data_IF_271860421933
#
_entry.id   IF_271860421933
#
_cell.length_a   1.000
_cell.length_b   1.000
_cell.length_c   1.000
_cell.angle_alpha   90.00
_cell.angle_beta   90.00
_cell.angle_gamma   90.00
#
_symmetry.space_group_name_H-M   'P 1'
#
loop_
_entity.id
_entity.type
_entity.pdbx_description
1 polymer ?
#
# COMPACT_ATOMS: atom_id res chain seq x y z
N UNK A 1 7.36 -22.43 12.66
CA UNK A 1 6.49 -21.74 12.50
C UNK A 1 5.51 -21.82 10.70
N UNK A 2 4.27 -22.24 11.05
CA UNK A 2 3.45 -22.39 9.86
C UNK A 2 3.42 -20.92 9.30
N UNK A 3 4.03 -20.87 7.84
CA UNK A 3 4.28 -19.02 7.57
C UNK A 3 2.87 -19.45 6.59
N UNK A 4 1.56 -20.27 6.92
CA UNK A 4 0.38 -19.85 6.22
C UNK A 4 -0.12 -18.56 6.39
N UNK A 5 -0.98 -17.94 5.26
CA UNK A 5 -2.01 -17.03 5.19
C UNK A 5 -3.14 -16.97 6.13
N UNK A 6 -3.91 -16.31 6.83
CA UNK A 6 -4.58 -16.30 7.27
C UNK A 6 -6.22 -15.65 6.79
N UNK A 7 -7.30 -16.04 6.85
CA UNK A 7 -8.44 -15.73 5.91
C UNK A 7 -9.60 -15.10 6.81
N UNK A 8 -9.69 -13.86 6.16
CA UNK A 8 -11.34 -13.51 7.07
C UNK A 8 -11.57 -13.62 8.29
N UNK A 9 -13.10 -14.11 9.20
CA UNK A 9 -12.96 -14.02 10.60
C UNK A 9 -12.82 -14.94 11.36
N UNK A 10 -12.53 -16.31 10.53
CA UNK A 10 -11.87 -17.68 11.52
C UNK A 10 -10.50 -17.57 11.28
N UNK A 11 -9.85 -16.49 10.19
CA UNK A 11 -8.16 -16.50 10.59
C UNK A 11 -8.42 -14.94 12.08
N UNK A 12 -8.81 -14.19 12.08
CA UNK A 12 -8.92 -13.23 13.18
C UNK A 12 -9.05 -13.99 14.57
N UNK A 13 -10.02 -15.08 14.62
CA UNK A 13 -10.03 -16.06 16.03
C UNK A 13 -8.91 -16.96 16.00
N UNK A 14 -8.36 -17.33 15.00
CA UNK A 14 -6.65 -17.88 15.22
C UNK A 14 -5.85 -16.93 15.30
N UNK A 15 -5.51 -15.88 15.16
CA UNK A 15 -4.75 -15.14 15.09
C UNK A 15 -4.52 -14.57 16.86
N UNK A 16 -5.91 -14.52 16.94
CA UNK A 16 -6.56 -13.55 18.87
C UNK A 16 -5.77 -14.47 19.44
N UNK A 17 -6.02 -16.30 19.33
CA UNK A 17 -5.22 -16.91 20.24
C UNK A 17 -4.19 -17.19 20.68
N UNK A 18 -3.39 -16.85 19.42
CA UNK A 18 -1.51 -17.05 19.39
C UNK A 18 -1.14 -15.79 19.01
N UNK A 19 -1.30 -14.04 18.77
CA UNK A 19 -1.13 -12.99 19.32
C UNK A 19 -0.25 -12.36 20.62
N UNK A 20 0.04 -12.07 21.32
CA UNK A 20 0.68 -11.60 22.66
C UNK A 20 -0.31 -10.29 22.93
N UNK A 21 -0.71 -9.30 21.45
CA UNK A 21 -1.36 -8.09 21.87
C UNK A 21 -0.65 -6.69 21.40
N UNK A 22 0.42 -7.09 21.42
CA UNK A 22 1.83 -6.15 21.23
C UNK A 22 2.27 -5.89 20.07
N UNK A 23 1.94 -6.99 19.41
CA UNK A 23 2.28 -6.73 17.64
C UNK A 23 2.39 -5.67 16.98
N UNK A 24 3.61 -5.74 16.05
CA UNK A 24 3.43 -4.07 14.85
C UNK A 24 2.31 -4.50 13.86
N UNK A 25 1.65 -4.20 13.58
CA UNK A 25 0.95 -4.24 12.02
C UNK A 25 0.69 -3.55 11.30
N UNK A 26 0.94 -3.85 9.89
CA UNK A 26 1.27 -3.37 8.79
C UNK A 26 -0.12 -2.48 8.16
N UNK A 27 -0.59 -1.67 7.66
CA UNK A 27 -1.41 -1.15 7.08
C UNK A 27 -0.99 0.00 5.80
N UNK A 28 -0.90 -0.48 4.45
CA UNK A 28 -0.44 0.16 3.47
C UNK A 28 -1.65 0.32 2.45
N UNK A 29 -1.70 2.20 2.01
CA UNK A 29 -2.79 2.01 1.84
C UNK A 29 -2.12 3.57 0.45
N UNK A 30 -2.60 3.79 -0.64
CA UNK A 30 -2.64 4.73 -1.57
C UNK A 30 -3.11 5.90 -1.51
N UNK A 31 -2.45 7.60 -1.15
CA UNK A 31 -3.13 8.13 -0.67
C UNK A 31 -4.19 9.49 -1.55
N UNK A 32 -5.09 8.63 -1.73
CA UNK A 32 -6.06 9.05 -2.87
C UNK A 32 -7.47 8.10 -2.92
N UNK A 33 -8.92 8.51 -2.06
CA UNK A 33 -9.89 8.06 -1.31
C UNK A 33 -9.54 7.35 -0.30
N UNK A 34 -10.84 7.38 0.13
CA UNK A 34 -11.10 6.32 1.75
C UNK A 34 -12.41 5.74 1.55
N UNK A 35 -12.74 4.71 0.80
CA UNK A 35 -13.98 4.68 0.51
C UNK A 35 -14.37 3.00 1.11
N UNK A 36 -15.49 2.61 0.99
CA UNK A 36 -16.37 1.12 2.09
C UNK A 36 -15.88 0.18 1.53
N UNK A 37 -14.74 -0.37 1.02
CA UNK A 37 -13.88 -1.40 0.62
C UNK A 37 -12.82 -0.97 1.03
N UNK A 38 -12.07 -0.16 1.43
CA UNK A 38 -11.17 0.36 2.43
C UNK A 38 -11.33 0.08 3.78
N UNK A 39 -12.32 0.60 4.09
CA UNK A 39 -12.45 0.70 5.61
C UNK A 39 -12.75 -0.67 6.12
N UNK A 40 -12.58 -1.70 5.50
CA UNK A 40 -12.98 -3.57 6.09
C UNK A 40 -11.35 -3.36 6.16
N UNK A 41 -10.16 -3.46 5.45
CA UNK A 41 -9.16 -4.12 5.84
C UNK A 41 -8.47 -2.97 7.08
N UNK A 42 -8.79 -1.69 7.19
CA UNK A 42 -8.16 -0.39 7.56
C UNK A 42 -8.80 -0.23 8.51
N UNK A 43 -10.22 -0.66 8.96
CA UNK A 43 -11.01 -0.37 10.42
C UNK A 43 -11.85 -1.01 10.75
N UNK A 44 -12.41 -1.85 10.21
CA UNK A 44 -13.36 -3.47 10.53
C UNK A 44 -12.65 -4.80 11.01
N UNK A 45 -11.60 -5.05 10.43
CA UNK A 45 -10.83 -5.96 10.74
C UNK A 45 -9.97 -5.63 11.77
N UNK A 46 -9.37 -4.97 11.50
CA UNK A 46 -8.51 -4.62 13.20
C UNK A 46 -9.42 -4.54 14.40
N UNK A 47 -11.31 -3.70 14.19
CA UNK A 47 -11.83 -4.02 15.25
C UNK A 47 -12.11 -5.04 15.92
N UNK A 48 -12.19 -6.30 14.64
CA UNK A 48 -12.93 -7.77 15.02
C UNK A 48 -11.60 -8.03 15.90
N UNK A 49 -10.03 -7.92 15.27
CA UNK A 49 -9.25 -8.47 16.21
C UNK A 49 -9.18 -8.03 17.46
N UNK A 50 -9.05 -6.70 17.62
CA UNK A 50 -9.24 -6.02 18.80
C UNK A 50 -10.38 -7.04 19.75
N UNK A 51 -11.57 -7.30 19.43
CA UNK A 51 -12.41 -7.54 19.99
C UNK A 51 -12.20 -9.33 20.54
N UNK A 52 -11.51 -9.86 19.22
CA UNK A 52 -11.39 -11.30 19.78
C UNK A 52 -10.37 -11.67 21.06
N UNK A 53 -9.64 -10.81 20.49
CA UNK A 53 -8.04 -10.80 21.74
C UNK A 53 -8.89 -10.51 22.61
N UNK A 54 -9.59 -9.39 23.28
CA UNK A 54 -10.27 -8.73 24.41
C UNK A 54 -11.68 -10.35 24.68
N UNK A 55 -11.85 -11.08 24.29
CA UNK A 55 -13.03 -12.35 24.01
C UNK A 55 -12.20 -13.00 24.75
N UNK A 56 -10.61 -13.63 24.43
CA UNK A 56 -9.38 -14.69 24.49
C UNK A 56 -8.96 -14.05 25.84
N UNK A 57 -9.36 -12.80 26.97
CA UNK A 57 -8.49 -12.30 27.90
C UNK A 57 -7.67 -11.54 27.83
N UNK A 58 -7.68 -11.15 26.74
CA UNK A 58 -5.72 -10.71 26.49
C UNK A 58 -5.93 -9.31 26.21
N UNK A 59 -5.20 -7.79 26.47
CA UNK A 59 -5.37 -6.69 26.06
C UNK A 59 -4.79 -6.35 24.40
N UNK A 60 -5.49 -5.70 23.59
CA UNK A 60 -5.13 -5.72 22.76
C UNK A 60 -4.03 -4.01 22.64
N UNK A 61 -2.89 -4.44 23.05
CA UNK A 61 -2.05 -2.91 23.17
C UNK A 61 -1.12 -3.07 21.55
N UNK A 62 -1.68 -3.06 20.18
CA UNK A 62 -1.00 -3.35 18.72
C UNK A 62 -0.57 -1.66 18.73
N UNK A 63 0.68 -1.37 18.12
CA UNK A 63 1.25 -0.89 17.33
C UNK A 63 0.57 -0.85 16.07
N UNK A 64 -0.29 -0.12 14.59
CA UNK A 64 -0.75 0.38 14.16
C UNK A 64 0.16 1.39 12.96
N UNK A 65 0.55 0.71 11.88
CA UNK A 65 1.66 1.34 11.00
C UNK A 65 0.93 1.73 9.85
N UNK A 66 0.85 2.93 9.78
CA UNK A 66 0.15 3.20 8.31
C UNK A 66 0.51 3.73 7.64
N UNK A 67 1.38 3.11 6.59
CA UNK A 67 2.09 3.42 5.37
C UNK A 67 1.62 3.61 4.26
N UNK A 68 1.55 5.40 3.86
CA UNK A 68 1.18 6.43 3.18
C UNK A 68 1.87 5.86 1.77
N UNK A 69 1.74 5.54 0.90
CA UNK A 69 2.20 5.77 -0.05
C UNK A 69 2.38 6.93 -1.43
N UNK A 70 3.19 7.50 -1.01
CA UNK A 70 3.18 8.78 -1.60
C UNK A 70 4.05 8.75 -2.69
N UNK A 71 4.88 7.63 -3.40
CA UNK A 71 5.63 7.25 -3.94
C UNK A 71 5.31 6.60 -5.59
N UNK A 72 4.19 6.46 -5.20
CA UNK A 72 3.05 5.46 -6.78
C UNK A 72 2.50 6.72 -7.32
N UNK A 73 2.55 5.95 -8.75
CA UNK A 73 1.95 7.28 -9.08
C UNK A 73 0.83 6.68 -9.68
N UNK A 74 -0.48 7.32 -10.42
CA UNK A 74 -1.21 6.72 -10.57
C UNK A 74 -1.38 7.35 -12.05
N UNK A 75 -1.33 6.71 -13.41
CA UNK A 75 -1.54 7.29 -14.47
C UNK A 75 -3.23 7.81 -14.59
N UNK A 76 -3.41 9.10 -14.42
CA UNK A 76 -4.76 9.29 -14.36
C UNK A 76 -5.37 9.44 -15.91
N UNK A 77 -5.59 8.58 -16.20
CA UNK A 77 -6.61 8.37 -17.86
C UNK A 77 -7.63 9.10 -17.47
N UNK A 78 -8.39 10.15 -17.70
CA UNK A 78 -9.44 11.04 -17.18
C UNK A 78 -10.67 10.76 -17.48
N UNK A 79 -10.56 9.30 -18.23
CA UNK A 79 -11.75 8.58 -18.78
C UNK A 79 -12.57 7.55 -17.62
N UNK A 80 -11.07 7.37 -16.83
CA UNK A 80 -11.41 6.48 -15.59
C UNK A 80 -11.50 7.07 -14.05
N UNK A 81 -11.31 8.26 -13.88
CA UNK A 81 -11.26 9.03 -12.41
C UNK A 81 -12.54 10.06 -12.69
N UNK A 82 -13.51 9.57 -11.57
CA UNK A 82 -14.74 10.68 -11.70
C UNK A 82 -14.24 11.83 -10.59
N UNK A 83 -14.12 12.99 -11.77
CA UNK A 83 -12.90 14.43 -11.50
C UNK A 83 -13.82 14.89 -10.31
N UNK A 84 -14.95 14.45 -9.86
CA UNK A 84 -16.02 15.17 -8.69
C UNK A 84 -15.45 14.86 -7.69
N UNK A 85 -14.67 13.77 -7.23
CA UNK A 85 -14.25 13.01 -5.97
C UNK A 85 -12.64 13.46 -5.63
N UNK A 86 -12.16 14.28 -6.84
CA UNK A 86 -10.84 15.17 -6.58
C UNK A 86 -11.23 16.56 -6.01
N UNK A 87 -10.72 17.28 -5.09
CA UNK A 87 -11.07 18.42 -4.69
C UNK A 87 -10.16 19.45 -5.78
N UNK A 88 -9.75 18.67 -7.28
CA UNK A 88 -9.05 19.71 -8.32
C UNK A 88 -9.79 19.58 -9.69
N UNK A 89 -10.45 20.93 -10.01
CA UNK A 89 -10.62 20.97 -11.32
C UNK A 89 -9.79 20.40 -12.27
N UNK A 90 -8.58 20.17 -12.87
CA UNK A 90 -7.83 20.38 -13.80
C UNK A 90 -6.56 19.47 -13.43
N UNK A 91 -6.68 18.33 -14.28
CA UNK A 91 -5.72 17.32 -14.44
C UNK A 91 -5.23 17.22 -15.42
N UNK A 92 -3.75 17.59 -16.38
CA UNK A 92 -3.61 17.26 -17.33
C UNK A 92 -3.37 15.84 -17.84
N UNK A 93 -4.05 15.84 -19.53
CA UNK A 93 -4.05 14.34 -19.99
C UNK A 93 -2.99 13.78 -20.37
N UNK A 94 -2.83 12.24 -19.65
CA UNK A 94 -1.64 11.68 -19.84
C UNK A 94 -0.25 11.94 -19.65
N UNK A 95 -0.66 12.58 -18.29
CA UNK A 95 0.45 13.14 -17.29
C UNK A 95 0.98 11.95 -15.97
N UNK A 96 1.71 11.25 -15.67
CA UNK A 96 1.89 10.62 -14.79
C UNK A 96 2.13 11.08 -13.63
N UNK A 97 1.42 11.95 -12.61
CA UNK A 97 1.84 12.34 -11.61
C UNK A 97 2.44 11.38 -10.23
N UNK A 98 3.47 12.44 -9.31
CA UNK A 98 3.42 11.18 -7.81
C UNK A 98 2.74 12.12 -6.99
N UNK A 99 1.80 12.14 -6.55
CA UNK A 99 0.31 12.30 -5.19
C UNK A 99 1.19 13.54 -4.21
N UNK A 100 2.31 13.55 -4.44
CA UNK A 100 3.03 14.31 -3.37
C UNK A 100 3.19 15.84 -4.03
N UNK A 101 3.02 15.82 -6.03
CA UNK A 101 3.72 17.20 -6.38
C UNK A 101 2.71 18.05 -6.61
N UNK A 102 1.37 17.33 -6.83
CA UNK A 102 0.02 17.85 -7.61
C UNK A 102 -1.19 18.61 -6.92
N UNK A 103 -1.19 20.05 -7.00
CA UNK A 103 -2.03 20.34 -6.60
C UNK A 103 -1.95 22.25 -7.28
N UNK A 104 -2.89 22.70 -8.26
CA UNK A 104 -3.20 23.74 -8.96
C UNK A 104 -3.41 25.02 -7.81
N UNK A 105 -4.19 24.34 -6.75
CA UNK A 105 -4.25 25.34 -5.53
C UNK A 105 -3.04 25.83 -4.63
N UNK A 106 -1.80 25.19 -4.72
CA UNK A 106 -0.97 25.26 -3.32
C UNK A 106 -0.77 24.21 -2.25
N UNK A 107 -1.64 23.19 -2.56
CA UNK A 107 -1.53 21.94 -1.31
C UNK A 107 -1.19 20.67 -1.96
N UNK A 108 -0.65 19.61 -1.07
CA UNK A 108 -0.47 17.93 -1.44
C UNK A 108 -1.71 17.22 -1.30
N UNK A 109 -2.20 16.49 -2.44
CA UNK A 109 -3.46 15.12 -2.40
C UNK A 109 -2.84 14.63 -1.59
N UNK A 110 -1.74 13.68 -0.77
CA UNK A 110 -1.31 13.50 0.25
C UNK A 110 -1.51 14.28 1.52
N UNK A 111 -1.49 15.55 1.90
CA UNK A 111 -1.94 16.02 2.79
C UNK A 111 -3.15 16.07 2.70
N UNK A 112 -3.97 15.76 1.66
CA UNK A 112 -5.52 16.37 2.19
C UNK A 112 -6.27 14.69 2.44
N UNK A 113 -5.42 13.87 1.73
CA UNK A 113 -5.99 12.20 2.25
C UNK A 113 -5.82 11.66 3.16
N UNK A 114 -4.43 12.41 3.70
CA UNK A 114 -3.93 11.30 4.60
C UNK A 114 -4.92 11.76 5.81
N UNK A 115 -4.65 12.80 6.50
CA UNK A 115 -6.32 13.78 7.28
C UNK A 115 -7.70 12.74 7.03
N UNK A 116 -8.34 12.85 6.37
CA UNK A 116 -8.71 11.60 6.22
C UNK A 116 -8.88 10.47 6.55
N UNK A 117 -7.65 9.70 5.72
CA UNK A 117 -7.72 8.27 6.41
C UNK A 117 -7.15 8.39 7.81
N UNK A 118 -6.64 9.01 8.58
CA UNK A 118 -6.14 9.28 9.69
C UNK A 118 -7.10 9.12 10.48
N UNK A 119 -8.49 10.29 10.25
CA UNK A 119 -9.30 10.29 11.12
C UNK A 119 -10.25 8.80 11.04
N UNK A 120 -10.12 7.92 10.18
CA UNK A 120 -11.13 7.12 9.58
C UNK A 120 -10.56 5.87 10.71
N UNK A 121 -8.98 5.51 10.32
CA UNK A 121 -8.06 4.23 11.06
C UNK A 121 -8.16 4.89 12.71
N UNK A 122 -8.05 6.37 13.11
CA UNK A 122 -8.50 6.67 14.46
C UNK A 122 -9.38 6.36 15.46
N UNK A 123 -10.13 5.46 14.76
CA UNK A 123 -11.91 5.36 15.57
C UNK A 123 -11.59 3.60 16.07
N UNK A 124 -10.26 2.98 15.57
CA UNK A 124 -9.97 2.01 16.22
C UNK A 124 -9.23 2.50 17.32
N UNK A 125 -8.09 3.10 17.46
CA UNK A 125 -7.57 3.65 18.52
C UNK A 125 -8.56 4.12 19.69
N UNK A 126 -9.71 5.07 18.96
CA UNK A 126 -10.58 5.78 20.04
C UNK A 126 -11.86 4.63 20.76
N UNK A 127 -11.87 3.41 20.34
CA UNK A 127 -12.65 2.37 20.88
C UNK A 127 -11.65 1.34 21.39
N UNK A 128 -10.54 1.36 21.08
CA UNK A 128 -9.29 0.55 22.38
C UNK A 128 -7.53 1.22 22.47
N UNK A 129 -8.16 2.23 23.54
CA UNK A 129 -7.04 2.96 24.03
C UNK A 129 -5.48 2.61 24.15
N UNK A 130 -5.52 1.03 24.10
CA UNK A 130 -4.15 0.85 24.32
C UNK A 130 -3.63 1.05 23.15
N UNK A 131 -3.71 1.09 22.08
CA UNK A 131 -3.34 0.78 20.81
C UNK A 131 -2.82 2.32 20.35
N UNK A 132 -1.80 2.18 19.90
CA UNK A 132 -0.91 3.23 18.79
C UNK A 132 -1.10 3.34 17.48
N UNK A 133 -1.41 4.20 17.00
CA UNK A 133 -1.07 4.85 15.58
C UNK A 133 -0.01 5.50 15.26
N UNK A 134 0.59 4.74 13.89
CA UNK A 134 1.97 6.43 13.30
C UNK A 134 1.53 5.76 12.02
N UNK A 135 1.54 6.94 11.91
CA UNK A 135 1.43 7.15 10.31
C UNK A 135 2.56 7.68 9.49
N UNK A 136 3.33 6.52 8.49
CA UNK A 136 4.50 6.86 7.83
C UNK A 136 4.28 6.99 6.65
N UNK A 137 4.89 7.85 5.83
CA UNK A 137 4.77 8.25 4.41
C UNK A 137 6.38 7.75 3.86
N UNK A 138 6.39 7.07 2.36
CA UNK A 138 7.60 6.78 1.91
C UNK A 138 8.51 7.74 2.01
N UNK A 139 8.60 8.94 1.61
CA UNK A 139 9.32 9.94 1.06
C UNK A 139 9.96 10.12 2.56
N UNK A 140 9.81 10.11 3.74
CA UNK A 140 10.02 9.78 5.29
C UNK A 140 11.15 9.09 5.49
N UNK A 141 10.92 7.83 4.60
CA UNK A 141 11.83 6.92 4.86
C UNK A 141 13.13 6.29 3.52
N UNK A 142 12.72 7.82 2.53
CA UNK A 142 13.46 7.40 2.08
C UNK A 142 15.10 7.74 2.42
N UNK A 143 15.95 8.41 3.02
CA UNK A 143 16.89 8.06 3.81
C UNK A 143 17.81 7.27 4.53
N UNK A 144 16.57 6.31 4.91
CA UNK A 144 16.84 4.78 5.60
C UNK A 144 17.53 3.89 4.44
N UNK A 145 18.92 3.37 5.42
CA UNK A 145 19.88 2.70 4.55
C UNK A 145 18.91 1.51 3.66
N UNK A 146 18.17 0.54 4.27
CA UNK A 146 17.28 -0.30 4.01
C UNK A 146 16.27 0.14 2.80
N UNK A 147 16.01 1.04 3.17
CA UNK A 147 15.14 1.77 1.53
C UNK A 147 15.92 1.94 0.64
N UNK A 148 17.19 2.84 0.76
CA UNK A 148 17.99 3.11 -0.45
C UNK A 148 18.53 1.88 -0.88
N UNK A 149 19.18 0.70 0.20
CA UNK A 149 19.10 -0.34 -0.96
C UNK A 149 18.33 -1.02 -1.55
N UNK A 150 17.15 -0.98 -1.46
CA UNK A 150 16.29 -1.79 -2.41
C UNK A 150 15.61 -0.77 -3.33
N UNK A 151 15.86 0.40 -2.97
CA UNK A 151 16.03 1.52 -4.48
C UNK A 151 16.64 1.05 -5.41
N UNK A 152 18.07 1.36 -5.05
CA UNK A 152 19.49 1.40 -5.91
C UNK A 152 19.89 -0.13 -6.38
N UNK A 153 19.27 -0.90 -5.43
CA UNK A 153 19.00 -2.99 -6.29
C UNK A 153 18.33 -2.96 -7.59
N UNK A 154 16.83 -2.42 -7.24
CA UNK A 154 15.92 -1.93 -8.09
C UNK A 154 16.22 -1.59 -9.40
N UNK A 155 17.03 -0.20 -9.37
CA UNK A 155 17.36 0.62 -10.60
C UNK A 155 18.41 -0.30 -11.07
N UNK A 156 19.57 -1.16 -10.34
CA UNK A 156 20.61 -2.06 -10.63
C UNK A 156 20.49 -3.10 -11.79
N UNK A 157 19.40 -3.84 -10.88
CA UNK A 157 18.63 -5.01 -11.69
C UNK A 157 17.19 -4.68 -11.92
N UNK A 158 16.74 -3.93 -13.11
CA UNK A 158 15.62 -3.87 -13.37
C UNK A 158 14.43 -4.86 -13.86
N UNK A 159 14.71 -6.07 -14.18
CA UNK A 159 14.46 -7.85 -14.38
C UNK A 159 13.93 -8.40 -12.82
N UNK A 160 14.90 -7.85 -11.72
CA UNK A 160 14.64 -8.68 -10.31
C UNK A 160 13.33 -8.95 -10.18
N UNK A 161 12.59 -7.83 -9.75
CA UNK A 161 10.94 -7.92 -9.69
C UNK A 161 10.43 -8.56 -11.00
N UNK A 162 10.19 -8.34 -11.76
CA UNK A 162 9.43 -8.73 -13.17
C UNK A 162 10.44 -10.33 -12.80
N UNK A 163 11.04 -10.84 -12.80
CA UNK A 163 11.59 -12.52 -12.84
C UNK A 163 10.77 -12.96 -11.91
N UNK A 164 10.54 -12.55 -10.42
CA UNK A 164 9.91 -13.18 -9.26
C UNK A 164 8.25 -13.06 -9.85
N UNK A 165 7.99 -11.96 -10.39
CA UNK A 165 6.50 -11.87 -10.49
C UNK A 165 5.95 -12.68 -11.76
N UNK A 166 6.77 -12.79 -12.90
CA UNK A 166 6.68 -14.14 -13.81
C UNK A 166 6.42 -15.61 -12.63
N UNK A 167 7.25 -15.83 -12.01
CA UNK A 167 7.00 -17.17 -11.19
C UNK A 167 5.59 -17.23 -10.46
N UNK A 168 5.07 -15.78 -9.64
CA UNK A 168 4.45 -15.97 -8.39
C UNK A 168 2.96 -15.26 -8.75
N UNK A 169 2.79 -14.71 -9.83
CA UNK A 169 1.47 -14.17 -10.02
C UNK A 169 0.69 -14.81 -11.01
N UNK A 170 -0.59 -15.06 -10.99
CA UNK A 170 -1.35 -15.55 -12.54
C UNK A 170 -1.85 -14.52 -13.35
N UNK A 171 -1.65 -13.52 -12.71
CA UNK A 171 -2.19 -11.72 -13.76
C UNK A 171 -1.23 -12.00 -14.78
N UNK A 172 -1.27 -11.52 -16.06
CA UNK A 172 -0.66 -10.43 -17.06
C UNK A 172 0.01 -9.81 -16.41
N UNK A 173 1.55 -9.86 -16.09
CA UNK A 173 2.27 -8.76 -15.65
C UNK A 173 2.79 -7.90 -16.93
N UNK A 174 2.30 -7.00 -16.98
CA UNK A 174 2.59 -5.39 -17.32
C UNK A 174 4.29 -5.40 -17.58
N UNK A 175 5.24 -5.69 -18.48
CA UNK A 175 6.30 -5.14 -18.33
C UNK A 175 6.43 -3.91 -18.31
N UNK A 176 7.16 -3.26 -17.37
CA UNK A 176 7.16 -1.76 -16.94
C UNK A 176 8.33 -1.30 -17.94
N UNK A 177 7.84 -0.42 -18.83
CA UNK A 177 9.13 -0.21 -19.81
C UNK A 177 10.42 0.41 -19.61
N UNK A 178 10.31 1.26 -18.33
CA UNK A 178 11.46 1.61 -17.39
C UNK A 178 11.42 0.90 -16.17
N UNK A 179 11.58 -0.04 -16.25
CA UNK A 179 11.61 -1.04 -14.83
C UNK A 179 10.51 -0.70 -13.62
N UNK A 180 10.64 -1.52 -12.48
CA UNK A 180 10.08 -1.51 -10.98
C UNK A 180 10.71 -0.35 -9.86
N UNK A 181 11.37 0.32 -10.57
CA UNK A 181 12.20 1.88 -9.54
C UNK A 181 12.60 2.71 -10.46
N UNK A 182 12.03 3.84 -10.66
CA UNK A 182 12.18 5.10 -11.10
C UNK A 182 12.52 6.30 -10.61
N UNK A 183 13.98 7.16 -10.84
CA UNK A 183 13.63 8.48 -10.22
C UNK A 183 12.68 9.46 -10.73
N UNK A 184 12.16 10.64 -9.96
CA UNK A 184 10.99 11.51 -10.91
C UNK A 184 12.06 12.51 -11.35
N UNK A 185 11.53 13.01 -12.77
CA UNK A 185 12.53 14.01 -13.12
C UNK A 185 12.46 15.14 -12.06
N UNK A 186 13.40 15.69 -12.13
CA UNK A 186 13.18 16.95 -10.86
C UNK A 186 12.96 18.28 -11.42
N UNK A 187 13.01 18.01 -13.42
CA UNK A 187 12.82 19.01 -14.36
C UNK A 187 11.24 19.32 -14.21
N UNK A 188 10.58 17.98 -14.78
CA UNK A 188 8.89 17.98 -15.55
C UNK A 188 8.44 16.91 -14.59
N UNK A 189 8.89 16.56 -13.34
CA UNK A 189 8.18 15.61 -12.32
C UNK A 189 7.41 14.21 -12.78
N UNK A 190 7.97 14.45 -14.30
CA UNK A 190 7.66 12.57 -14.91
C UNK A 190 8.50 11.56 -14.19
N UNK A 191 7.54 10.47 -13.78
CA UNK A 191 8.48 8.99 -13.59
C UNK A 191 9.02 8.47 -14.94
N UNK A 192 8.40 8.70 -15.92
CA UNK A 192 8.82 7.86 -17.41
C UNK A 192 10.28 8.18 -17.67
N UNK A 193 11.06 8.06 -17.21
CA UNK A 193 12.67 7.97 -16.82
C UNK A 193 13.39 6.79 -16.95
N UNK A 194 14.65 7.16 -17.46
CA UNK A 194 15.71 5.76 -17.67
C UNK A 194 16.98 6.20 -16.64
N UNK A 195 16.82 5.36 -15.54
CA UNK A 195 18.02 5.62 -14.48
C UNK A 195 19.26 4.62 -14.58
N UNK A 196 20.48 5.38 -14.48
CA UNK A 196 21.51 4.33 -13.98
C UNK A 196 22.20 4.65 -12.92
N UNK A 197 22.42 3.99 -12.48
CA UNK A 197 23.40 4.40 -11.25
C UNK A 197 24.81 4.30 -11.16
N UNK A 198 25.50 5.37 -10.92
CA UNK A 198 26.89 6.08 -11.43
C UNK A 198 27.44 5.69 -10.25
N UNK A 199 27.53 5.56 -8.62
CA UNK A 199 27.90 5.32 -7.71
C UNK A 199 26.70 5.34 -6.88
N UNK A 200 27.39 5.16 -5.46
CA UNK A 200 26.29 4.77 -4.73
C UNK A 200 25.67 5.95 -3.96
N UNK A 201 26.00 7.30 -4.20
CA UNK A 201 25.00 8.24 -3.92
C UNK A 201 24.30 9.08 -5.69
N UNK A 202 24.88 8.36 -6.33
CA UNK A 202 24.58 9.31 -7.98
C UNK A 202 24.21 8.60 -8.88
N UNK A 203 22.71 9.06 -9.13
CA UNK A 203 21.98 8.29 -10.18
C UNK A 203 22.04 9.03 -11.79
N UNK A 204 22.48 9.15 -12.50
CA UNK A 204 22.14 9.44 -13.66
C UNK A 204 20.42 9.44 -14.51
N UNK A 205 19.60 10.50 -14.45
CA UNK A 205 18.63 10.43 -14.90
C UNK A 205 18.63 11.13 -16.28
N UNK A 206 17.85 9.88 -17.39
CA UNK A 206 17.58 10.08 -18.45
C UNK A 206 16.01 10.50 -18.59
N UNK A 207 15.75 11.69 -19.31
CA UNK A 207 14.32 12.22 -18.69
C UNK A 207 13.68 12.36 -20.79
N UNK A 208 13.02 11.11 -21.41
CA UNK A 208 11.98 11.24 -22.40
C UNK A 208 11.30 12.60 -22.66
N UNK A 209 10.42 12.45 -21.77
CA UNK A 209 9.54 13.84 -21.44
C UNK A 209 10.07 15.50 -22.11
N UNK A 210 10.98 15.77 -21.12
CA UNK A 210 11.38 17.23 -21.52
C UNK A 210 12.96 16.93 -21.83
N UNK A 211 13.68 15.45 -22.39
CA UNK A 211 15.02 15.97 -22.52
C UNK A 211 16.23 15.94 -21.79
N UNK A 212 15.91 16.20 -20.34
CA UNK A 212 16.57 16.08 -19.14
C UNK A 212 17.81 14.81 -19.21
N UNK A 213 19.24 14.96 -19.67
CA UNK A 213 20.24 13.94 -18.96
C UNK A 213 21.26 14.46 -17.81
N UNK A 214 21.11 14.31 -16.91
CA UNK A 214 21.99 14.70 -15.92
C UNK A 214 22.12 13.88 -14.96
N UNK A 215 23.13 13.88 -13.72
CA UNK A 215 23.51 13.07 -12.76
C UNK A 215 22.92 13.95 -11.62
N UNK A 216 22.43 13.40 -10.16
CA UNK A 216 21.29 14.01 -9.09
C UNK A 216 21.88 13.25 -8.32
N UNK A 217 22.68 13.77 -7.19
CA UNK A 217 22.57 12.70 -5.83
C UNK A 217 21.09 12.38 -5.07
N UNK A 218 21.54 11.32 -4.64
CA UNK A 218 20.15 10.43 -4.38
C UNK A 218 19.20 11.15 -3.10
N UNK A 219 20.05 11.55 -2.59
CA UNK A 219 19.13 12.35 -1.36
C UNK A 219 18.40 13.63 -1.81
N UNK A 220 18.17 14.32 -3.04
CA UNK A 220 17.26 14.97 -3.77
C UNK A 220 16.92 14.57 -4.51
N UNK A 221 16.53 13.46 -4.70
CA UNK A 221 15.48 12.74 -5.37
C UNK A 221 13.92 11.93 -4.86
N UNK A 222 13.15 12.02 -5.65
CA UNK A 222 11.64 11.57 -5.07
C UNK A 222 12.07 10.02 -6.02
N UNK A 223 11.29 8.83 -5.72
CA UNK A 223 10.92 7.91 -6.33
C UNK A 223 9.82 7.39 -6.56
N UNK A 224 9.23 6.49 -8.26
CA UNK A 224 8.50 5.91 -7.80
C UNK A 224 9.09 4.75 -7.73
N UNK A 225 8.80 3.90 -6.76
CA UNK A 225 8.72 1.97 -6.40
C UNK A 225 7.75 1.37 -6.58
N UNK A 226 7.87 0.51 -7.54
CA UNK A 226 6.88 -0.38 -7.52
C UNK A 226 6.11 -1.23 -5.89
N UNK A 227 4.63 -1.04 -5.77
CA UNK A 227 3.82 -1.34 -3.96
C UNK A 227 4.91 -2.75 -3.82
N UNK A 228 4.92 -3.77 -4.60
CA UNK A 228 5.77 -4.89 -3.55
C UNK A 228 6.76 -4.69 -3.25
N UNK A 229 8.20 -4.89 -4.18
CA UNK A 229 9.64 -4.64 -3.57
C UNK A 229 8.99 -2.91 -2.04
N UNK A 230 8.15 -2.34 -2.25
CA UNK A 230 8.50 -1.18 -1.45
C UNK A 230 7.57 -1.86 -0.25
N UNK A 231 7.14 -3.04 -0.43
CA UNK A 231 6.51 -3.29 1.10
C UNK A 231 8.23 -4.26 2.19
N UNK A 232 8.81 -4.53 1.61
CA UNK A 232 10.32 -4.88 2.25
C UNK A 232 10.82 -4.42 3.28
N UNK A 233 10.89 -2.85 2.83
CA UNK A 233 11.80 -1.96 3.54
C UNK A 233 10.73 -1.75 4.95
N UNK A 234 9.71 -1.40 4.56
CA UNK A 234 8.73 -1.26 5.48
C UNK A 234 8.69 -2.16 6.52
N UNK A 235 8.86 -3.41 6.15
CA UNK A 235 8.74 -4.68 7.27
C UNK A 235 9.49 -4.37 7.86
N UNK A 236 10.42 -4.37 7.06
CA UNK A 236 12.00 -4.76 8.12
C UNK A 236 12.43 -4.08 8.90
N UNK A 237 12.13 -2.28 8.53
CA UNK A 237 12.66 -1.24 9.53
C UNK A 237 11.47 -1.23 10.73
N UNK A 238 10.17 -1.72 10.61
CA UNK A 238 9.25 -1.32 11.70
C UNK A 238 9.02 -2.52 12.19
N UNK A 239 10.02 -3.56 12.02
CA UNK A 239 9.60 -5.12 12.66
C UNK A 239 8.45 -5.47 12.56
N UNK A 240 7.61 -5.84 11.74
CA UNK A 240 6.20 -6.07 11.61
C UNK A 240 6.05 -7.31 11.46
N UNK A 241 4.98 -8.04 12.25
CA UNK A 241 4.41 -8.90 12.77
C UNK A 241 3.39 -9.51 12.32
N UNK A 242 2.74 -8.69 11.56
CA UNK A 242 1.12 -8.88 11.07
C UNK A 242 1.02 -8.08 9.74
N UNK A 243 0.19 -8.19 8.49
CA UNK A 243 -0.22 -7.66 7.72
C UNK A 243 -1.35 -7.55 7.47
N UNK A 244 -2.53 -6.60 7.59
CA UNK A 244 -3.59 -6.92 6.69
C UNK A 244 -3.81 -6.16 5.63
N UNK A 245 -4.61 -7.01 4.55
CA UNK A 245 -5.29 -6.69 3.22
C UNK A 245 -6.22 -6.97 3.13
N UNK A 246 -6.61 -6.70 1.53
CA UNK A 246 -7.68 -7.41 0.69
C UNK A 246 -7.38 -8.61 0.58
N UNK A 247 -8.20 -9.42 -0.08
CA UNK A 247 -8.19 -10.87 -0.85
C UNK A 247 -7.65 -10.51 -1.80
N UNK A 248 -7.93 -9.66 -2.68
CA UNK A 248 -7.42 -9.74 -4.37
C UNK A 248 -6.14 -9.51 -4.45
N UNK A 249 -5.01 -9.11 -3.17
CA UNK A 249 -4.09 -9.16 -2.87
C UNK A 249 -3.20 -10.65 -3.22
N UNK A 250 -4.21 -11.65 -2.47
CA UNK A 250 -3.78 -13.16 -1.94
C UNK A 250 -3.86 -13.27 -3.83
N UNK A 251 -5.25 -12.88 -3.98
CA UNK A 251 -5.38 -13.89 -5.57
C UNK A 251 -4.16 -13.30 -6.63
N UNK A 252 -3.74 -12.24 -6.26
CA UNK A 252 -2.39 -11.73 -7.47
C UNK A 252 -0.97 -11.83 -7.13
N UNK A 253 -0.80 -12.83 -6.11
CA UNK A 253 0.05 -14.31 -5.85
C UNK A 253 1.03 -13.03 -4.96
N UNK A 254 0.41 -11.88 -3.56
CA UNK A 254 1.76 -11.35 -3.21
C UNK A 254 1.99 -12.44 -1.87
N UNK A 255 1.16 -13.12 -1.32
CA UNK A 255 2.17 -14.27 -0.73
C UNK A 255 3.40 -14.40 -0.45
N UNK A 256 3.44 -15.40 -1.79
CA UNK A 256 4.28 -16.05 -2.60
C UNK A 256 5.18 -15.22 -3.02
N UNK A 257 4.91 -13.87 -3.83
CA UNK A 257 5.50 -13.00 -4.08
C UNK A 257 7.00 -12.18 -3.30
N UNK A 258 5.75 -11.81 -2.24
CA UNK A 258 6.64 -11.36 -1.11
C UNK A 258 7.94 -12.07 -0.25
N UNK A 259 7.47 -13.56 -0.79
CA UNK A 259 8.95 -14.18 0.27
C UNK A 259 9.92 -14.61 -0.12
N UNK A 260 9.47 -14.32 -1.85
CA UNK A 260 10.43 -14.48 -3.42
C UNK A 260 11.07 -13.42 -3.39
N UNK A 261 10.77 -11.96 -2.88
CA UNK A 261 11.14 -10.69 -3.13
C UNK A 261 12.12 -10.31 -2.26
N UNK A 262 11.94 -11.16 -1.06
CA UNK A 262 12.90 -11.06 0.57
C UNK A 262 14.33 -11.69 0.02
N UNK A 263 13.91 -12.90 -0.58
CA UNK A 263 15.24 -13.68 -0.51
C UNK A 263 16.23 -13.03 -1.82
N UNK A 264 14.87 -12.64 -3.15
CA UNK A 264 16.00 -11.76 -3.86
C UNK A 264 16.90 -10.72 -3.53
N UNK A 265 16.61 -9.89 -2.54
CA UNK A 265 16.50 -8.65 -2.42
C UNK A 265 17.75 -8.84 -1.11
N UNK A 266 17.98 -10.48 -0.41
CA UNK A 266 19.10 -10.80 0.55
C UNK A 266 18.76 -9.91 1.65
N UNK A 267 17.29 -9.69 1.74
CA UNK A 267 16.82 -8.94 3.50
C UNK A 267 16.75 -10.21 4.52
N UNK A 268 17.69 -10.86 5.42
CA UNK A 268 17.05 -11.62 6.37
C UNK A 268 15.61 -11.04 7.12
N UNK A 269 14.80 -11.44 6.88
CA UNK A 269 13.50 -10.86 7.62
C UNK A 269 12.79 -11.91 8.12
N UNK A 270 12.12 -12.40 9.30
CA UNK A 270 11.20 -12.76 9.70
C UNK A 270 9.73 -12.69 9.39
N UNK A 271 9.28 -13.45 7.92
CA UNK A 271 7.84 -12.99 7.44
C UNK A 271 6.87 -12.60 8.28
N UNK A 272 6.18 -11.59 8.11
CA UNK A 272 5.01 -11.23 8.68
C UNK A 272 3.92 -12.27 8.57
N UNK A 273 2.67 -12.88 9.72
CA UNK A 273 1.64 -13.44 9.61
C UNK A 273 1.01 -12.57 8.73
N UNK A 274 0.23 -12.96 7.43
CA UNK A 274 -0.73 -12.19 6.89
C UNK A 274 -2.61 -13.09 6.71
N UNK A 275 -2.83 -11.61 7.05
CA UNK A 275 -4.67 -11.29 7.27
C UNK A 275 -5.29 -11.04 6.18
N UNK A 276 -5.63 -11.83 5.25
CA UNK A 276 -6.55 -11.44 4.44
C UNK A 276 -8.01 -11.01 4.47
N UNK A 277 -8.47 -9.52 4.21
CA UNK A 277 -9.87 -9.27 3.71
C UNK A 277 -10.89 -9.67 2.87
N UNK A 278 -11.75 -9.56 2.79
CA UNK A 278 -12.86 -10.04 1.89
C UNK A 278 -12.97 -8.33 1.28
N UNK A 279 -12.96 -9.16 -0.20
CA UNK A 279 -13.21 -7.79 -1.19
C UNK A 279 -14.73 -7.47 -1.16
N UNK A 280 -15.05 -6.15 -1.07
CA UNK A 280 -15.82 -5.34 -1.05
C UNK A 280 -16.48 -5.36 -2.79
N UNK A 281 -17.67 -5.48 -2.91
CA UNK A 281 -18.26 -5.13 -4.45
C UNK A 281 -19.15 -4.48 -4.61
N UNK A 282 -19.88 -3.35 -5.60
CA UNK A 282 -20.52 -2.74 -5.80
C UNK A 282 -21.88 -2.71 -5.98
N UNK A 283 -22.65 -2.41 -6.01
CA UNK A 283 -23.91 -3.07 -6.75
C UNK A 283 -24.23 -3.43 -8.74
N UNK A 284 -22.73 -2.61 -8.61
CA UNK A 284 -22.81 -3.30 -10.28
C UNK A 284 -22.07 -4.67 -10.12
N UNK A 285 -22.25 -5.35 -9.01
CA UNK A 285 -21.54 -6.51 -9.16
C UNK A 285 -19.84 -6.53 -9.72
N UNK A 286 -18.66 -5.45 -9.41
CA UNK A 286 -17.96 -5.44 -9.73
C UNK A 286 -17.06 -4.75 -8.36
N UNK A 287 -16.04 -5.41 -8.19
CA UNK A 287 -14.89 -5.03 -6.81
C UNK A 287 -14.72 -3.65 -6.52
N UNK A 288 -15.34 -2.79 -5.48
CA UNK A 288 -15.59 -1.59 -5.21
C UNK A 288 -14.13 -0.74 -5.49
N UNK A 289 -14.39 0.06 -6.09
CA UNK A 289 -12.73 0.64 -6.63
C UNK A 289 -12.91 2.15 -7.21
N UNK A 290 -12.69 3.18 -7.12
CA UNK A 290 -12.55 4.27 -7.67
C UNK A 290 -11.80 4.43 -9.39
N UNK A 291 -11.36 3.99 -9.95
CA UNK A 291 -11.09 3.30 -11.04
C UNK A 291 -12.07 2.65 -11.63
N UNK A 292 -13.16 2.37 -11.07
CA UNK A 292 -14.30 1.41 -11.58
C UNK A 292 -15.35 2.33 -11.73
N UNK A 293 -15.01 3.92 -11.06
CA UNK A 293 -16.68 4.28 -11.31
C UNK A 293 -17.44 3.64 -9.93
N UNK A 294 -17.21 2.44 -9.34
CA UNK A 294 -18.16 2.36 -8.53
C UNK A 294 -17.90 1.94 -7.00
N UNK A 295 -17.28 3.50 -6.28
CA UNK A 295 -17.26 3.33 -4.74
C UNK A 295 -18.37 3.96 -4.25
N UNK A 296 -18.63 3.28 -3.16
CA UNK A 296 -20.20 4.03 -1.76
C UNK A 296 -19.33 4.49 -0.65
N UNK A 297 -19.54 5.53 0.12
CA UNK A 297 -19.21 5.82 1.49
C UNK A 297 -20.09 4.67 2.43
N UNK A 298 -19.89 3.63 3.01
CA UNK A 298 -20.87 2.81 3.73
C UNK A 298 -19.89 3.59 5.30
N UNK A 299 -20.97 3.68 6.38
CA UNK A 299 -20.70 4.16 8.13
C UNK A 299 -20.17 2.49 8.44
N UNK A 300 -19.32 3.00 9.66
CA UNK A 300 -18.43 1.58 10.03
C UNK A 300 -19.79 0.51 10.64
N UNK A 301 -20.63 1.02 10.81
CA UNK A 301 -21.87 -0.36 11.72
C UNK A 301 -22.15 -0.56 10.62
N UNK A 302 -22.79 -0.23 9.50
CA UNK A 302 -23.37 -0.81 8.03
C UNK A 302 -22.35 -2.35 7.64
N UNK A 303 -20.93 -1.35 7.45
CA UNK A 303 -19.96 -2.63 6.92
C UNK A 303 -19.61 -3.57 7.95
N UNK A 304 -19.81 -3.16 9.30
CA UNK A 304 -19.55 -4.47 10.34
C UNK A 304 -20.57 -5.30 10.23
N UNK A 305 -21.91 -5.11 9.97
CA UNK A 305 -22.77 -6.01 9.56
C UNK A 305 -22.88 -6.56 8.68
N UNK A 306 -22.57 -6.15 7.25
CA UNK A 306 -22.54 -6.78 6.28
C UNK A 306 -21.47 -8.15 6.62
N UNK A 307 -20.12 -7.79 6.99
CA UNK A 307 -19.01 -8.61 7.43
C UNK A 307 -19.43 -9.71 8.43
N UNK A 308 -20.20 -9.39 9.41
CA UNK A 308 -20.47 -10.05 10.57
C UNK A 308 -21.51 -11.28 10.11
N UNK A 309 -22.58 -11.15 9.41
CA UNK A 309 -23.30 -11.85 8.39
C UNK A 309 -22.84 -12.49 7.12
N UNK A 310 -21.86 -12.08 6.88
CA UNK A 310 -20.79 -13.29 6.17
C UNK A 310 -19.38 -13.63 6.27
N UNK A 311 -19.40 -13.93 7.72
CA UNK A 311 -18.43 -13.63 8.49
C UNK A 311 -16.88 -14.72 7.66
N UNK A 312 -16.72 -15.51 6.96
CA UNK A 312 -15.59 -16.44 6.12
C UNK A 312 -16.03 -16.11 4.87
N UNK A 313 -16.82 -15.49 3.58
CA UNK A 313 -17.22 -14.86 3.02
C UNK A 313 -15.67 -14.14 1.98
N UNK A 314 -15.32 -14.28 0.89
CA UNK A 314 -14.14 -14.00 0.74
C UNK A 314 -14.78 -13.01 -0.26
N UNK A 315 -16.35 -12.88 -0.91
CA UNK A 315 -16.64 -11.64 -1.38
C UNK A 315 -18.10 -11.16 -0.45
N UNK A 316 -18.09 -9.91 -0.33
CA UNK A 316 -19.38 -9.28 0.28
C UNK A 316 -19.92 -8.23 -0.70
N UNK A 317 -21.18 -8.32 -0.92
CA UNK A 317 -22.05 -7.32 -1.85
C UNK A 317 -22.94 -6.44 -0.70
N UNK A 318 -22.59 -5.34 -1.67
CA UNK A 318 -23.69 -4.45 -1.09
C UNK A 318 -25.00 -4.35 -1.56
N UNK A 319 -25.79 -4.96 -0.89
CA UNK A 319 -27.40 -4.97 -1.22
C UNK A 319 -28.36 -3.99 -0.91
#
# INVERSE_FOLDING_TARGET
MDNKPYFFYSGIKKLATTLSGKENIYLGIRPYGFHAGNKIPFVIYPMLLCEEMQRAGKIPAFTFYLFINDWEQDGFDDTKVNIKDFPFNVMPKNTTFQFTNYIPTGGSIVNHWEAIIIDNVSFVKDKFPSISLRCIRNSQMRDMAIMKDVVIKTIKDPNLVGDVLRQTTQKTIIEEPYGYCRAICPHCKSARTQNKIINDDDIQINCPNCGLSRSYNYHLLNFWLYHKPLALPRIKIFNIDLCITGNDHYNEGDFISRQKLFKAYNLPVKMPRTLYTPTLYGRNGLPMGKSKGNYEDLDIKHLMKIVLSNPDCGRLDII
#
